data_IF_699126548469
#
_entry.id   IF_699126548469
#
_cell.length_a   1.000
_cell.length_b   1.000
_cell.length_c   1.000
_cell.angle_alpha   90.00
_cell.angle_beta   90.00
_cell.angle_gamma   90.00
#
_symmetry.space_group_name_H-M   'P 1'
#
loop_
_entity.id
_entity.type
_entity.pdbx_description
1 polymer ?
#
# COMPACT_ATOMS: atom_id res chain seq x y z
N UNK A 1 1.00 -7.02 -34.10
CA UNK A 1 1.09 -5.25 -33.62
C UNK A 1 2.33 -5.49 -32.42
N UNK A 2 3.17 -5.57 -32.50
CA UNK A 2 4.25 -5.09 -31.26
C UNK A 2 4.04 -4.59 -30.49
N UNK A 3 3.48 -3.20 -31.29
CA UNK A 3 3.57 -1.65 -29.81
C UNK A 3 2.58 -1.85 -29.26
N UNK A 4 1.60 -2.77 -29.37
CA UNK A 4 0.12 -3.03 -28.29
C UNK A 4 0.85 -3.37 -27.56
N UNK A 5 1.51 -4.52 -27.37
CA UNK A 5 2.47 -5.10 -26.28
C UNK A 5 3.13 -4.86 -25.43
N UNK A 6 3.71 -3.80 -25.87
CA UNK A 6 4.97 -2.77 -24.94
C UNK A 6 3.77 -1.89 -24.08
N UNK A 7 2.68 -1.43 -24.85
CA UNK A 7 1.97 -0.23 -24.06
C UNK A 7 1.05 -1.18 -23.42
N UNK A 8 0.71 -2.23 -23.31
CA UNK A 8 0.20 -3.07 -22.40
C UNK A 8 1.23 -3.36 -21.30
N UNK A 9 2.31 -4.11 -21.25
CA UNK A 9 3.16 -4.19 -20.03
C UNK A 9 3.92 -3.02 -19.40
N UNK A 10 3.87 -1.85 -19.94
CA UNK A 10 4.12 -0.39 -19.16
C UNK A 10 2.73 -0.43 -18.32
N UNK A 11 1.44 -0.43 -19.03
CA UNK A 11 0.60 0.02 -17.86
C UNK A 11 0.53 -1.31 -17.17
N UNK A 12 0.47 -2.27 -17.16
CA UNK A 12 0.45 -3.32 -16.27
C UNK A 12 1.76 -3.33 -15.11
N UNK A 13 2.80 -2.54 -15.31
CA UNK A 13 4.07 -2.35 -14.28
C UNK A 13 3.51 -1.41 -13.50
N UNK A 14 2.94 0.10 -13.73
CA UNK A 14 2.67 1.12 -13.30
C UNK A 14 1.47 0.70 -12.14
N UNK A 15 0.38 -0.22 -12.96
CA UNK A 15 -0.79 -0.63 -12.64
C UNK A 15 -0.36 -1.54 -10.67
N UNK A 16 0.45 -2.59 -11.24
CA UNK A 16 1.20 -3.19 -9.88
C UNK A 16 1.95 -2.25 -9.31
N UNK A 17 2.92 -1.24 -9.39
CA UNK A 17 3.37 -0.38 -8.61
C UNK A 17 2.45 0.67 -7.88
N UNK A 18 1.47 1.07 -8.60
CA UNK A 18 0.55 1.62 -7.50
C UNK A 18 -0.72 0.79 -6.97
N UNK A 19 -0.42 -0.09 -6.91
CA UNK A 19 -1.38 -1.37 -6.19
C UNK A 19 -0.75 -1.56 -4.60
N UNK A 20 0.68 -2.03 -5.21
CA UNK A 20 1.73 -1.87 -3.72
C UNK A 20 1.78 -0.83 -3.00
N UNK A 21 1.96 0.01 -3.66
CA UNK A 21 2.39 1.81 -2.80
C UNK A 21 1.11 1.44 -1.96
N UNK A 22 -0.22 1.44 -2.57
CA UNK A 22 -0.94 1.69 -1.34
C UNK A 22 -1.74 0.89 -0.32
N UNK A 23 -1.49 -0.46 -0.94
CA UNK A 23 -1.09 -1.36 -0.19
C UNK A 23 -0.53 -1.45 1.13
N UNK A 24 0.83 -0.74 0.69
CA UNK A 24 1.70 -0.75 1.89
C UNK A 24 1.15 0.29 3.06
N UNK A 25 0.14 1.67 2.74
CA UNK A 25 0.04 2.78 3.30
C UNK A 25 -1.41 2.02 4.06
N UNK A 26 -2.09 1.28 3.62
CA UNK A 26 -3.18 0.69 4.03
C UNK A 26 -3.12 -0.47 4.85
N UNK A 27 -1.98 -1.36 4.64
CA UNK A 27 -1.36 -2.08 5.99
C UNK A 27 -1.04 -1.65 7.14
N UNK A 28 -0.45 0.05 6.89
CA UNK A 28 -0.06 0.84 8.18
C UNK A 28 -1.13 1.19 8.75
N UNK A 29 -2.00 1.67 7.88
CA UNK A 29 -3.21 2.30 8.45
C UNK A 29 -3.81 1.42 9.61
N UNK A 30 -3.78 -0.17 8.91
CA UNK A 30 -4.93 -1.01 9.35
C UNK A 30 -3.88 -1.44 11.03
N UNK A 31 -2.78 -1.93 11.11
CA UNK A 31 -1.95 -2.48 11.77
C UNK A 31 -2.38 -1.33 13.31
N UNK A 32 -2.43 0.19 12.63
CA UNK A 32 -2.54 1.53 13.60
C UNK A 32 -3.62 1.50 14.16
N UNK A 33 -4.56 1.53 13.49
CA UNK A 33 -6.38 1.04 13.92
C UNK A 33 -6.05 0.06 14.78
N UNK A 34 -5.96 -1.76 14.69
CA UNK A 34 -6.01 -2.77 15.40
C UNK A 34 -5.42 -2.50 16.35
N UNK A 35 -3.55 -2.03 16.31
CA UNK A 35 -3.10 -1.57 17.87
C UNK A 35 -3.63 -0.69 18.77
N UNK A 36 -4.46 0.48 18.32
CA UNK A 36 -5.17 1.08 19.37
C UNK A 36 -6.17 0.23 19.78
N UNK A 37 -7.07 -0.26 18.73
CA UNK A 37 -8.38 -0.55 19.51
C UNK A 37 -7.90 -2.08 20.59
N UNK A 38 -6.93 -2.31 20.42
CA UNK A 38 -6.11 -4.13 21.40
C UNK A 38 -6.09 -3.14 22.88
N UNK A 39 -4.80 -2.09 22.65
CA UNK A 39 -4.17 -1.79 23.31
C UNK A 39 -4.61 -0.33 24.20
N UNK A 40 -5.26 0.35 23.22
CA UNK A 40 -5.88 1.54 23.57
C UNK A 40 -5.12 2.51 23.69
N UNK A 41 -3.67 2.66 23.36
CA UNK A 41 -2.70 3.46 22.93
C UNK A 41 -2.05 3.51 22.01
N UNK A 42 -0.70 4.26 21.65
CA UNK A 42 -0.55 4.45 20.27
C UNK A 42 0.72 3.81 20.28
N UNK A 43 1.01 3.10 19.00
CA UNK A 43 1.98 1.85 19.44
C UNK A 43 3.14 2.52 19.19
N UNK A 44 4.19 1.93 19.38
CA UNK A 44 5.33 2.29 20.46
C UNK A 44 6.37 2.94 18.73
N UNK A 45 6.64 4.46 19.35
CA UNK A 45 7.51 4.71 18.07
C UNK A 45 6.30 5.95 16.90
N UNK A 46 5.44 5.98 17.20
CA UNK A 46 4.09 6.20 16.55
C UNK A 46 3.56 7.47 17.60
N UNK A 47 4.20 7.82 19.08
CA UNK A 47 3.81 8.44 19.77
C UNK A 47 4.57 10.09 19.25
N UNK A 48 3.76 11.01 18.61
CA UNK A 48 4.16 12.49 18.13
C UNK A 48 3.33 13.48 18.85
#
# INVERSE_FOLDING_TARGET
MPQNEMVKRLVWMGFIAGIESLASIVAIRFALTIWRRIYGEDPPGYDR
#
